data_IF_447955556082
#
_entry.id   IF_447955556082
#
_cell.length_a   1.000
_cell.length_b   1.000
_cell.length_c   1.000
_cell.angle_alpha   90.00
_cell.angle_beta   90.00
_cell.angle_gamma   90.00
#
_symmetry.space_group_name_H-M   'P 1'
#
loop_
_entity.id
_entity.type
_entity.pdbx_description
1 polymer ?
#
# COMPACT_ATOMS: atom_id res chain seq x y z
N UNK A 1 -41.27 -11.26 -12.62
CA UNK A 1 -40.44 -10.59 -11.65
C UNK A 1 -39.48 -11.36 -10.61
N UNK A 2 -38.40 -11.93 -10.61
CA UNK A 2 -37.69 -12.82 -10.26
C UNK A 2 -36.48 -12.11 -9.29
N UNK A 3 -36.68 -11.88 -7.99
CA UNK A 3 -35.64 -11.22 -7.57
C UNK A 3 -34.19 -12.01 -6.97
N UNK A 4 -33.08 -12.02 -7.89
CA UNK A 4 -31.74 -12.25 -7.89
C UNK A 4 -31.09 -12.24 -6.81
N UNK A 5 -31.26 -12.42 -5.30
CA UNK A 5 -30.48 -13.04 -4.49
C UNK A 5 -28.91 -12.91 -4.82
N UNK A 6 -27.90 -12.25 -4.99
CA UNK A 6 -26.92 -11.86 -5.05
C UNK A 6 -26.03 -12.68 -3.41
N UNK A 7 -25.75 -13.58 -3.44
CA UNK A 7 -24.96 -14.26 -2.58
C UNK A 7 -23.36 -13.31 -2.74
N UNK A 8 -23.48 -12.50 -1.59
CA UNK A 8 -21.48 -12.17 -1.44
C UNK A 8 -20.77 -13.21 -0.69
N UNK A 9 -19.99 -14.05 -1.42
CA UNK A 9 -19.16 -14.87 -0.57
C UNK A 9 -18.24 -13.79 0.25
N UNK A 10 -18.25 -13.61 1.34
CA UNK A 10 -16.52 -13.22 1.90
C UNK A 10 -15.80 -14.08 1.38
N UNK A 11 -14.50 -13.25 1.34
CA UNK A 11 -13.39 -14.06 1.71
C UNK A 11 -12.75 -14.88 2.73
N UNK A 12 -12.72 -16.13 2.64
CA UNK A 12 -12.51 -16.54 4.49
C UNK A 12 -11.21 -17.03 4.19
N UNK A 13 -10.39 -15.98 4.78
CA UNK A 13 -9.05 -16.46 5.38
C UNK A 13 -9.05 -17.26 6.27
N UNK A 14 -8.90 -19.18 6.00
CA UNK A 14 -8.94 -19.87 7.39
C UNK A 14 -8.22 -19.54 8.53
N UNK A 15 -8.41 -19.32 9.51
CA UNK A 15 -7.25 -19.61 10.29
C UNK A 15 -6.66 -20.97 10.98
N UNK A 16 -5.34 -20.64 11.09
CA UNK A 16 -5.08 -21.94 11.84
C UNK A 16 -4.01 -21.51 12.95
N UNK A 17 -3.57 -21.24 14.08
CA UNK A 17 -2.42 -21.91 14.77
C UNK A 17 -1.84 -20.62 15.30
N UNK A 18 -1.77 -20.66 17.06
CA UNK A 18 -0.41 -19.96 17.67
C UNK A 18 0.81 -19.44 16.77
N UNK A 19 1.36 -17.97 16.76
CA UNK A 19 2.61 -17.73 16.86
C UNK A 19 2.68 -16.19 15.79
N UNK A 20 1.78 -15.58 15.71
CA UNK A 20 1.84 -14.56 14.68
C UNK A 20 2.97 -13.57 14.98
N UNK A 21 4.24 -13.74 13.95
CA UNK A 21 5.33 -13.44 13.50
C UNK A 21 4.38 -12.03 13.32
N UNK A 22 5.27 -10.89 12.66
CA UNK A 22 4.61 -9.28 12.02
C UNK A 22 4.77 -9.60 10.60
N UNK A 23 3.49 -10.22 10.29
CA UNK A 23 3.04 -10.10 9.05
C UNK A 23 2.76 -8.65 8.16
N UNK A 24 3.97 -8.77 7.66
CA UNK A 24 3.75 -7.34 6.58
C UNK A 24 2.69 -7.76 5.66
N UNK A 25 1.79 -6.58 5.15
CA UNK A 25 0.60 -6.41 4.61
C UNK A 25 1.19 -7.19 3.17
N UNK A 26 0.84 -8.19 2.35
CA UNK A 26 1.10 -8.71 1.71
C UNK A 26 0.02 -8.72 0.47
N UNK A 27 0.12 -8.36 -0.83
CA UNK A 27 -0.63 -8.33 -2.04
C UNK A 27 0.01 -8.82 -3.52
N UNK A 28 -0.50 -9.81 -4.18
CA UNK A 28 -0.53 -9.72 -5.64
C UNK A 28 -0.65 -8.91 -6.65
N UNK A 29 0.62 -8.19 -7.22
CA UNK A 29 0.01 -7.32 -8.04
C UNK A 29 1.34 -7.87 -9.72
N UNK A 30 1.00 -7.14 -10.84
CA UNK A 30 1.84 -7.23 -11.88
C UNK A 30 3.35 -7.10 -11.51
N UNK A 31 4.34 -7.86 -11.70
CA UNK A 31 5.73 -7.65 -11.93
C UNK A 31 6.33 -6.50 -12.38
N UNK A 32 6.53 -5.51 -11.62
CA UNK A 32 6.71 -4.54 -12.13
C UNK A 32 8.64 -4.34 -12.76
N UNK A 33 8.97 -5.24 -12.31
CA UNK A 33 10.60 -5.35 -12.89
C UNK A 33 10.59 -5.93 -14.50
N UNK A 34 9.61 -6.27 -14.91
CA UNK A 34 9.23 -6.63 -16.26
C UNK A 34 8.47 -5.62 -17.22
N UNK A 35 9.17 -4.65 -18.09
CA UNK A 35 8.82 -3.64 -18.81
C UNK A 35 9.20 -3.97 -20.00
N UNK A 36 8.11 -3.15 -20.91
CA UNK A 36 8.16 -3.24 -22.43
C UNK A 36 7.73 -1.51 -22.81
N UNK A 37 7.80 -1.18 -24.14
CA UNK A 37 7.19 -0.47 -24.54
C UNK A 37 6.15 -1.13 -25.83
N UNK A 38 4.95 -0.43 -25.64
CA UNK A 38 3.67 -0.82 -26.41
C UNK A 38 3.66 0.22 -27.07
N UNK A 39 3.07 -0.30 -28.78
CA UNK A 39 2.51 0.80 -29.24
C UNK A 39 1.01 1.25 -28.77
N UNK A 40 0.91 2.19 -27.97
CA UNK A 40 -0.90 2.37 -27.70
C UNK A 40 -1.11 3.75 -28.91
N UNK A 41 -2.33 2.54 -29.72
CA UNK A 41 -2.49 3.54 -30.68
C UNK A 41 -3.94 4.58 -29.68
N UNK A 42 -3.87 5.82 -29.97
CA UNK A 42 -4.47 6.67 -30.11
C UNK A 42 -5.72 6.06 -30.48
N UNK A 43 -6.93 6.37 -29.62
CA UNK A 43 -8.38 5.70 -29.68
C UNK A 43 -8.63 6.26 -31.39
N UNK A 44 -9.07 5.01 -32.34
CA UNK A 44 -9.56 5.77 -33.57
C UNK A 44 -11.11 5.76 -33.02
N UNK A 45 -11.60 6.83 -33.71
CA UNK A 45 -12.97 7.27 -33.30
C UNK A 45 -13.54 5.94 -33.76
N UNK A 46 -14.61 5.33 -32.72
CA UNK A 46 -14.99 4.71 -32.56
C UNK A 46 -15.00 3.10 -31.45
N UNK A 47 -13.38 3.23 -30.93
CA UNK A 47 -12.81 2.61 -30.25
C UNK A 47 -13.87 2.75 -29.00
N UNK A 48 -13.69 1.26 -27.96
CA UNK A 48 -14.46 1.28 -27.17
C UNK A 48 -13.91 1.85 -26.11
N UNK A 49 -14.39 3.19 -25.12
CA UNK A 49 -13.78 3.79 -24.07
C UNK A 49 -13.06 2.82 -23.06
N UNK A 50 -13.34 1.11 -23.27
CA UNK A 50 -13.01 1.11 -21.87
C UNK A 50 -11.31 0.72 -22.33
N UNK A 51 -10.83 0.59 -23.44
CA UNK A 51 -9.76 0.36 -23.90
C UNK A 51 -8.81 1.42 -24.12
N UNK A 52 -9.53 2.68 -23.93
CA UNK A 52 -8.34 3.80 -23.92
C UNK A 52 -7.92 3.82 -22.70
N UNK A 53 -6.69 4.24 -23.28
CA UNK A 53 -5.36 5.02 -22.60
C UNK A 53 -4.80 6.38 -22.16
N UNK A 54 -5.50 7.11 -21.30
CA UNK A 54 -5.11 8.10 -21.24
C UNK A 54 -3.42 8.61 -20.51
N UNK A 55 -3.51 9.98 -20.99
CA UNK A 55 -1.94 10.73 -20.21
C UNK A 55 -1.85 10.28 -18.67
N UNK A 56 -1.24 9.59 -17.90
CA UNK A 56 -0.80 9.72 -16.96
C UNK A 56 -0.72 7.56 -16.83
N UNK A 57 -0.78 7.22 -15.34
CA UNK A 57 -1.21 5.58 -14.75
C UNK A 57 -2.81 5.53 -15.46
N UNK A 58 -2.42 4.09 -15.96
CA UNK A 58 -3.45 2.92 -15.87
C UNK A 58 -3.68 1.52 -15.79
N UNK A 59 -4.34 1.20 -15.08
CA UNK A 59 -5.01 -0.60 -15.18
C UNK A 59 -5.13 -1.13 -15.85
N UNK A 60 -4.37 -1.86 -16.31
CA UNK A 60 -5.25 -2.94 -17.18
C UNK A 60 -5.38 -4.45 -16.96
N UNK A 61 -6.63 -4.54 -17.08
CA UNK A 61 -6.67 -6.63 -16.21
C UNK A 61 -8.56 -6.78 -17.30
N UNK A 62 -8.57 -7.96 -16.25
CA UNK A 62 -9.44 -8.39 -17.30
C UNK A 62 -10.67 -8.35 -16.46
N UNK A 63 -11.91 -7.97 -17.20
CA UNK A 63 -13.35 -7.18 -16.25
C UNK A 63 -13.78 -9.43 -16.06
N UNK A 64 -14.23 -9.55 -14.59
CA UNK A 64 -14.61 -10.54 -13.90
C UNK A 64 -16.64 -10.54 -14.54
N UNK A 65 -17.36 -9.73 -14.92
CA UNK A 65 -18.43 -9.99 -15.04
C UNK A 65 -18.89 -10.27 -16.81
N UNK A 66 -19.35 -11.59 -16.54
CA UNK A 66 -19.88 -12.72 -17.85
C UNK A 66 -20.26 -11.86 -18.81
N UNK A 67 -21.62 -10.85 -18.36
CA UNK A 67 -22.13 -9.80 -19.41
C UNK A 67 -21.70 -8.52 -19.77
N UNK A 68 -20.01 -8.60 -19.21
CA UNK A 68 -19.95 -7.03 -19.70
C UNK A 68 -19.27 -6.85 -20.90
N UNK A 69 -19.52 -6.50 -22.42
CA UNK A 69 -19.26 -6.30 -23.17
C UNK A 69 -17.65 -6.05 -22.95
N UNK A 70 -17.00 -5.56 -22.19
CA UNK A 70 -15.55 -5.47 -21.96
C UNK A 70 -15.02 -6.84 -21.39
N UNK A 71 -13.99 -7.53 -21.99
CA UNK A 71 -13.21 -8.68 -21.61
C UNK A 71 -11.99 -8.05 -21.15
N UNK A 72 -11.27 -6.90 -21.79
CA UNK A 72 -10.26 -6.76 -21.45
C UNK A 72 -10.94 -5.33 -20.60
N UNK A 73 -9.98 -3.92 -19.73
CA UNK A 73 -10.61 -3.21 -19.50
C UNK A 73 -9.42 -2.21 -18.72
N UNK A 74 -9.03 -0.94 -19.41
CA UNK A 74 -8.33 -0.42 -19.17
C UNK A 74 -9.02 0.62 -17.71
N UNK A 75 -8.77 1.09 -16.47
CA UNK A 75 -8.82 1.98 -15.81
C UNK A 75 -7.91 2.63 -15.44
N UNK A 76 -8.29 3.98 -16.47
CA UNK A 76 -7.21 5.16 -16.21
C UNK A 76 -7.49 5.79 -14.34
N UNK A 77 -6.21 6.14 -14.29
CA UNK A 77 -5.41 6.61 -12.86
C UNK A 77 -5.25 8.08 -12.75
N UNK A 78 -4.79 8.32 -14.17
CA UNK A 78 -4.27 9.72 -13.58
C UNK A 78 -2.94 10.00 -13.30
N UNK A 79 -2.11 11.40 -13.02
CA UNK A 79 -0.98 11.76 -12.93
C UNK A 79 -1.49 11.58 -10.90
N UNK A 80 -0.70 11.46 -10.48
CA UNK A 80 -0.53 11.51 -8.95
C UNK A 80 -0.16 10.11 -8.27
N UNK A 81 -0.21 9.76 -7.11
CA UNK A 81 0.29 8.76 -5.95
C UNK A 81 -0.77 8.06 -6.20
N UNK A 82 -0.49 6.67 -6.19
CA UNK A 82 -0.91 5.45 -6.51
C UNK A 82 -0.44 4.22 -5.22
N UNK A 83 -1.58 3.50 -5.31
CA UNK A 83 -1.24 2.55 -3.92
C UNK A 83 -1.59 0.98 -4.71
N UNK A 84 -1.27 0.66 -5.38
CA UNK A 84 -2.87 -0.85 -6.04
C UNK A 84 -3.38 -1.40 -5.49
N UNK A 85 -2.82 -1.83 -4.09
CA UNK A 85 -3.28 -2.91 -3.19
C UNK A 85 -4.82 -1.88 -2.22
N UNK A 86 -4.22 -0.80 -2.04
CA UNK A 86 -5.70 0.50 -1.65
C UNK A 86 -5.93 0.65 -2.63
N UNK A 87 -5.85 1.00 -4.20
CA UNK A 87 -6.97 1.14 -5.17
C UNK A 87 -8.05 -0.30 -5.09
N UNK A 88 -7.46 -1.23 -5.24
CA UNK A 88 -7.68 -2.53 -5.47
C UNK A 88 -8.66 -2.21 -4.08
N UNK A 89 -8.68 -2.47 -2.57
CA UNK A 89 -9.18 -2.33 -1.44
C UNK A 89 -10.06 -1.63 -1.57
N UNK A 90 -10.16 -0.61 -2.36
CA UNK A 90 -10.81 0.61 -1.94
C UNK A 90 -12.45 0.48 -2.98
N UNK A 91 -11.96 -0.24 -3.96
CA UNK A 91 -12.87 -0.24 -5.09
C UNK A 91 -12.86 0.93 -6.13
N UNK A 92 -11.70 1.41 -6.03
CA UNK A 92 -11.33 2.64 -7.39
C UNK A 92 -11.37 2.08 -8.44
N UNK A 93 -10.55 0.75 -8.47
CA UNK A 93 -10.62 -0.23 -10.02
C UNK A 93 -11.27 -0.67 -10.18
N UNK A 94 -12.02 -0.15 -11.43
CA UNK A 94 -13.53 -0.47 -11.51
C UNK A 94 -13.49 -0.53 -13.24
N UNK A 95 -13.71 -1.39 -14.03
CA UNK A 95 -14.01 -1.81 -15.33
C UNK A 95 -15.11 -0.15 -15.77
N UNK A 96 -14.65 0.62 -16.88
CA UNK A 96 -15.41 1.23 -17.10
C UNK A 96 -16.99 1.09 -17.77
N UNK A 97 -17.26 0.36 -18.59
CA UNK A 97 -17.89 -0.17 -19.39
C UNK A 97 -19.27 -0.85 -17.86
N UNK A 98 -18.96 -1.64 -17.09
CA UNK A 98 -20.02 -2.00 -16.04
C UNK A 98 -19.60 -1.87 -14.38
N UNK A 99 -18.31 -1.04 -14.54
CA UNK A 99 -17.90 -0.80 -13.15
C UNK A 99 -17.54 -1.95 -11.76
N UNK A 100 -17.83 -3.02 -12.57
CA UNK A 100 -16.93 -4.39 -11.66
C UNK A 100 -15.93 -4.46 -11.76
N UNK A 101 -15.27 -4.58 -10.35
CA UNK A 101 -13.88 -4.53 -9.44
C UNK A 101 -12.76 -5.27 -10.46
N UNK A 102 -11.74 -4.94 -11.02
CA UNK A 102 -11.11 -5.84 -11.44
C UNK A 102 -9.82 -6.07 -10.72
N UNK A 103 -8.89 -7.04 -11.23
CA UNK A 103 -7.77 -6.79 -10.14
C UNK A 103 -6.48 -6.03 -11.87
N UNK A 104 -5.69 -5.46 -11.35
CA UNK A 104 -4.80 -5.05 -12.57
C UNK A 104 -3.44 -6.65 -12.90
N UNK A 105 -3.31 -6.51 -14.09
CA UNK A 105 -2.45 -7.25 -15.26
C UNK A 105 -1.35 -6.45 -15.43
N UNK A 106 -1.83 -5.50 -16.03
CA UNK A 106 -0.17 -4.42 -16.58
C UNK A 106 -0.78 -3.14 -15.64
N UNK A 107 0.17 -2.40 -15.49
CA UNK A 107 0.88 -1.15 -15.20
C UNK A 107 1.01 -0.39 -16.69
N UNK A 108 0.34 0.41 -17.30
CA UNK A 108 0.31 1.49 -18.28
C UNK A 108 0.76 2.81 -18.20
N UNK A 109 1.97 3.48 -17.94
CA UNK A 109 2.53 5.04 -18.29
C UNK A 109 2.48 5.42 -19.59
N UNK A 110 1.77 6.31 -20.01
CA UNK A 110 1.28 7.13 -21.25
C UNK A 110 1.75 8.79 -21.13
N UNK A 111 2.71 8.84 -22.04
CA UNK A 111 3.32 10.54 -21.94
C UNK A 111 3.08 11.53 -20.62
N UNK A 112 3.98 10.58 -19.63
CA UNK A 112 3.95 10.99 -18.37
C UNK A 112 5.62 10.12 -17.99
N UNK A 113 5.68 10.77 -16.38
CA UNK A 113 6.85 10.80 -15.90
C UNK A 113 6.26 9.66 -14.70
N UNK A 114 7.00 8.62 -14.22
CA UNK A 114 6.94 8.00 -12.74
C UNK A 114 8.03 7.61 -11.81
N UNK A 115 7.59 7.32 -10.54
CA UNK A 115 8.75 6.82 -9.68
C UNK A 115 8.21 5.87 -8.70
N UNK A 116 8.47 4.78 -9.33
CA UNK A 116 7.94 3.40 -8.11
C UNK A 116 8.58 2.73 -7.29
N UNK A 117 8.29 3.46 -6.21
CA UNK A 117 8.86 2.56 -4.74
C UNK A 117 8.12 1.00 -4.34
N UNK A 118 9.07 0.08 -4.41
CA UNK A 118 8.75 -1.37 -4.43
C UNK A 118 9.60 -2.18 -3.66
N UNK A 119 9.09 -2.61 -2.71
CA UNK A 119 9.68 -3.96 -2.13
C UNK A 119 9.20 -5.54 -1.99
N UNK A 120 9.39 -6.34 -2.89
CA UNK A 120 8.95 -7.75 -2.94
C UNK A 120 9.17 -8.43 -1.15
N UNK A 121 8.41 -9.61 -1.13
CA UNK A 121 8.39 -10.17 -0.08
C UNK A 121 9.90 -10.92 0.40
N UNK A 122 10.61 -10.97 1.00
CA UNK A 122 12.10 -11.09 2.04
C UNK A 122 12.83 -10.46 1.00
N UNK A 123 12.40 -9.01 0.33
CA UNK A 123 13.84 -7.80 -0.68
C UNK A 123 13.90 -7.10 0.45
N UNK A 124 14.92 -5.99 0.24
CA UNK A 124 15.04 -4.91 1.01
C UNK A 124 14.28 -4.18 0.03
N UNK A 125 13.88 -2.63 -0.28
CA UNK A 125 13.07 -1.71 -0.89
C UNK A 125 13.75 -1.29 -2.05
N UNK A 126 13.05 -1.12 -3.23
CA UNK A 126 13.87 -0.73 -4.54
C UNK A 126 13.59 0.03 -5.08
N UNK A 127 14.00 0.98 -5.99
CA UNK A 127 13.01 2.38 -6.94
C UNK A 127 13.38 2.03 -8.19
N UNK A 128 12.16 2.07 -9.11
CA UNK A 128 12.16 2.45 -10.55
C UNK A 128 12.05 3.76 -10.69
N UNK A 129 12.11 4.47 -12.14
CA UNK A 129 11.99 5.33 -12.59
C UNK A 129 11.43 5.48 -13.89
N UNK A 130 10.50 6.12 -14.59
CA UNK A 130 9.54 5.84 -15.82
C UNK A 130 9.89 7.28 -16.72
N UNK A 131 10.42 7.53 -17.66
CA UNK A 131 10.06 8.74 -18.77
C UNK A 131 9.51 7.97 -19.74
N UNK A 132 8.11 8.25 -19.88
CA UNK A 132 7.38 8.08 -21.37
C UNK A 132 7.02 9.56 -21.68
N UNK A 133 7.41 10.00 -22.90
CA UNK A 133 7.14 11.39 -23.58
C UNK A 133 6.50 11.11 -24.56
N UNK A 134 6.86 9.79 -25.38
CA UNK A 134 5.92 10.13 -27.19
C UNK A 134 5.01 9.87 -26.82
N UNK A 135 3.96 10.31 -27.79
CA UNK A 135 3.01 10.48 -27.84
C UNK A 135 2.24 8.79 -28.74
N UNK A 136 1.76 8.15 -28.76
CA UNK A 136 1.14 7.16 -29.49
C UNK A 136 2.45 5.85 -28.39
N UNK A 137 3.11 6.24 -27.56
CA UNK A 137 3.97 4.54 -27.28
C UNK A 137 3.10 5.23 -25.50
N UNK A 138 2.88 3.55 -24.82
CA UNK A 138 3.27 3.46 -23.44
C UNK A 138 4.39 2.24 -23.34
N UNK A 139 4.84 2.99 -22.00
CA UNK A 139 5.91 2.25 -21.44
C UNK A 139 4.82 1.18 -20.15
N UNK A 140 4.70 0.00 -20.66
CA UNK A 140 3.71 -1.01 -19.75
C UNK A 140 5.05 -1.81 -18.79
N UNK A 141 4.52 -1.79 -17.13
CA UNK A 141 5.39 -2.67 -16.31
C UNK A 141 4.12 -4.04 -16.03
N UNK A 142 4.78 -4.92 -15.39
CA UNK A 142 4.19 -6.18 -15.61
C UNK A 142 3.82 -6.93 -17.14
N UNK A 143 3.30 -8.17 -17.08
CA UNK A 143 2.88 -8.93 -17.82
C UNK A 143 2.03 -9.80 -17.86
N UNK A 144 1.04 -9.84 -18.17
CA UNK A 144 -0.23 -10.67 -18.27
C UNK A 144 -0.26 -12.39 -17.82
N UNK A 145 -0.69 -12.89 -16.52
CA UNK A 145 0.59 -14.10 -15.61
C UNK A 145 1.19 -14.21 -14.95
N UNK A 146 1.94 -12.81 -14.81
CA UNK A 146 3.39 -12.87 -14.21
C UNK A 146 2.91 -12.00 -13.07
N UNK A 147 2.98 -12.39 -12.12
CA UNK A 147 2.17 -11.49 -10.42
C UNK A 147 3.73 -11.70 -9.63
N UNK A 148 4.06 -10.82 -9.21
CA UNK A 148 4.68 -10.68 -8.03
C UNK A 148 4.32 -10.43 -6.69
N UNK A 149 4.62 -10.73 -5.26
CA UNK A 149 4.14 -10.09 -4.22
C UNK A 149 4.34 -9.21 -3.64
N UNK A 150 3.98 -8.35 -2.99
CA UNK A 150 4.29 -7.13 -2.76
C UNK A 150 4.44 -6.66 -0.90
N UNK A 151 5.26 -6.30 -0.01
CA UNK A 151 5.00 -5.79 0.90
C UNK A 151 4.94 -4.16 0.95
N UNK A 152 5.34 -3.86 -0.13
CA UNK A 152 5.24 -1.92 -0.84
C UNK A 152 4.99 -2.13 -2.14
N UNK A 153 4.50 -1.46 -2.52
CA UNK A 153 4.06 -0.62 -3.68
C UNK A 153 3.47 0.69 -4.30
N UNK A 154 4.01 1.97 -4.31
CA UNK A 154 3.86 3.09 -4.38
C UNK A 154 4.19 3.50 -5.96
N UNK A 155 3.31 4.21 -6.50
CA UNK A 155 3.49 4.34 -8.08
C UNK A 155 3.36 6.12 -7.86
N UNK A 156 4.09 7.02 -7.83
CA UNK A 156 4.18 8.39 -7.91
C UNK A 156 4.46 8.89 -9.46
N UNK A 157 3.44 9.24 -9.74
CA UNK A 157 3.03 9.99 -11.53
C UNK A 157 2.82 11.23 -11.62
N UNK A 158 3.79 11.62 -12.76
CA UNK A 158 3.89 13.43 -12.74
C UNK A 158 3.75 13.61 -14.63
N UNK A 159 4.23 14.94 -14.77
CA UNK A 159 4.37 15.16 -15.93
C UNK A 159 5.49 14.45 -16.23
N UNK A 160 5.50 14.22 -17.81
CA UNK A 160 6.73 13.70 -18.77
C UNK A 160 8.14 14.98 -18.36
N UNK A 161 9.35 14.29 -17.89
CA UNK A 161 10.44 15.15 -17.64
C UNK A 161 10.48 15.01 -16.12
N UNK A 162 9.48 15.03 -15.36
CA UNK A 162 9.89 15.10 -13.64
C UNK A 162 10.24 14.35 -13.36
N UNK A 163 10.98 13.00 -13.63
CA UNK A 163 11.50 12.43 -12.99
C UNK A 163 12.50 11.82 -14.42
N UNK A 164 13.98 11.81 -14.19
CA UNK A 164 14.88 11.07 -15.51
C UNK A 164 14.56 9.59 -15.52
N UNK A 165 14.58 8.89 -16.33
CA UNK A 165 14.52 7.89 -16.99
C UNK A 165 15.92 7.00 -16.28
N UNK A 166 16.03 5.90 -15.37
CA UNK A 166 16.99 5.27 -15.04
C UNK A 166 18.42 4.96 -15.98
N UNK A 167 17.69 5.02 -17.79
CA UNK A 167 18.21 3.96 -18.41
C UNK A 167 17.98 2.76 -18.35
N UNK A 168 17.77 2.29 -18.70
CA UNK A 168 17.75 0.62 -18.74
C UNK A 168 17.41 -0.26 -17.60
N UNK A 169 16.42 -0.38 -17.04
CA UNK A 169 16.05 -1.26 -16.42
C UNK A 169 17.28 -2.45 -16.00
N UNK A 170 16.91 -3.14 -17.60
CA UNK A 170 17.84 -4.11 -18.37
C UNK A 170 19.38 -3.88 -17.41
N UNK A 171 20.04 -3.20 -17.43
CA UNK A 171 21.39 -2.69 -16.96
C UNK A 171 21.81 -3.07 -15.36
N UNK A 172 20.64 -2.46 -14.44
CA UNK A 172 20.26 -2.34 -13.29
C UNK A 172 20.30 -4.20 -12.76
N UNK A 173 18.95 -4.44 -13.43
CA UNK A 173 18.58 -6.17 -12.87
C UNK A 173 19.82 -6.82 -13.42
N UNK A 174 20.63 -6.90 -14.52
CA UNK A 174 21.61 -8.10 -14.76
C UNK A 174 22.59 -7.84 -13.59
N UNK A 175 23.07 -6.69 -13.01
CA UNK A 175 24.01 -6.65 -11.99
C UNK A 175 23.30 -6.95 -10.80
N UNK A 176 22.21 -6.36 -10.20
CA UNK A 176 21.91 -6.90 -9.33
C UNK A 176 21.62 -8.83 -8.93
N UNK A 177 20.98 -9.02 -10.02
CA UNK A 177 20.86 -10.59 -10.11
C UNK A 177 21.94 -11.31 -9.89
N UNK A 178 23.36 -10.83 -10.81
CA UNK A 178 24.23 -11.37 -10.42
C UNK A 178 25.22 -11.28 -9.20
N UNK A 179 24.66 -10.12 -8.15
CA UNK A 179 25.10 -10.06 -6.78
C UNK A 179 24.19 -10.68 -5.98
N UNK A 180 23.46 -11.17 -6.42
CA UNK A 180 22.11 -11.70 -5.97
C UNK A 180 22.77 -13.45 -5.77
N UNK A 181 23.00 -13.98 -6.84
CA UNK A 181 23.41 -15.21 -7.11
C UNK A 181 24.70 -15.50 -6.57
N UNK A 182 25.36 -14.31 -6.79
CA UNK A 182 26.87 -14.69 -5.87
C UNK A 182 26.78 -14.63 -4.54
N UNK A 183 25.62 -14.35 -4.30
CA UNK A 183 25.35 -14.03 -2.51
C UNK A 183 25.00 -15.37 -1.79
N UNK A 184 24.14 -16.20 -2.66
CA UNK A 184 23.39 -17.40 -2.88
C UNK A 184 25.21 -18.20 -2.68
N UNK A 185 25.41 -18.06 -3.76
CA UNK A 185 26.86 -19.31 -3.60
C UNK A 185 27.68 -19.25 -2.22
N UNK A 186 27.79 -18.21 -1.84
CA UNK A 186 28.44 -17.62 -0.84
C UNK A 186 28.09 -17.98 0.63
N UNK A 187 26.36 -18.19 0.82
CA UNK A 187 26.18 -18.93 1.68
C UNK A 187 26.07 -20.22 1.66
N UNK A 188 26.01 -20.47 0.62
CA UNK A 188 26.31 -22.15 0.76
C UNK A 188 27.59 -23.05 1.15
N UNK A 189 28.77 -22.07 1.53
CA UNK A 189 29.99 -22.09 2.07
C UNK A 189 30.17 -22.19 3.37
N UNK A 190 29.64 -21.38 3.98
CA UNK A 190 29.24 -20.79 5.56
C UNK A 190 28.48 -21.62 6.44
N UNK A 191 28.59 -22.75 6.66
CA UNK A 191 28.23 -23.34 7.45
C UNK A 191 29.39 -24.43 8.76
N UNK A 192 29.41 -23.70 9.71
CA UNK A 192 30.04 -24.30 11.18
C UNK A 192 30.25 -23.09 12.10
N UNK A 193 29.96 -23.28 13.06
CA UNK A 193 30.55 -22.90 14.19
C UNK A 193 29.25 -21.89 15.29
N UNK A 194 28.48 -22.92 16.31
CA UNK A 194 28.00 -22.41 16.98
C UNK A 194 28.21 -21.52 18.45
N UNK A 195 27.46 -20.78 19.47
CA UNK A 195 28.03 -20.20 20.48
C UNK A 195 26.53 -19.45 21.25
N UNK A 196 26.47 -20.69 21.99
CA UNK A 196 24.71 -20.44 23.31
C UNK A 196 25.43 -19.01 24.09
N UNK A 197 23.87 -17.87 24.02
CA UNK A 197 24.52 -16.87 25.19
C UNK A 197 23.42 -17.01 26.73
N UNK A 198 24.53 -16.61 27.49
CA UNK A 198 24.30 -16.99 29.00
C UNK A 198 23.15 -15.38 29.16
N UNK A 199 22.25 -16.18 30.43
CA UNK A 199 21.07 -15.18 30.49
C UNK A 199 22.00 -14.28 31.78
N UNK A 200 21.25 -13.27 31.89
CA UNK A 200 21.16 -12.26 33.06
C UNK A 200 20.21 -11.81 33.46
N UNK A 201 19.91 -11.37 35.09
CA UNK A 201 18.96 -11.56 36.25
C UNK A 201 17.72 -10.49 36.20
N UNK A 202 16.53 -10.62 36.52
CA UNK A 202 15.48 -10.07 35.81
C UNK A 202 15.36 -9.07 36.97
N UNK A 203 15.03 -8.23 36.44
CA UNK A 203 14.59 -6.79 37.09
C UNK A 203 13.03 -6.97 37.66
N UNK A 204 12.07 -5.81 38.32
CA UNK A 204 11.04 -6.26 38.60
C UNK A 204 9.74 -6.50 37.67
N UNK A 205 9.16 -6.70 37.34
CA UNK A 205 8.33 -6.68 36.09
C UNK A 205 7.24 -5.49 35.89
N UNK A 206 7.36 -4.98 35.02
CA UNK A 206 6.13 -4.09 34.31
C UNK A 206 5.15 -4.76 34.24
N UNK A 207 4.02 -3.80 34.61
CA UNK A 207 2.78 -4.51 34.09
C UNK A 207 2.60 -5.15 32.83
N UNK A 208 2.58 -6.05 32.64
CA UNK A 208 2.22 -6.97 31.22
C UNK A 208 1.30 -5.82 30.30
N UNK A 209 1.94 -5.39 29.53
CA UNK A 209 0.87 -4.61 28.71
C UNK A 209 0.30 -5.80 27.56
N UNK A 210 -1.39 -6.13 28.13
CA UNK A 210 -1.62 -7.02 27.13
C UNK A 210 -1.67 -6.36 25.50
N UNK A 211 -1.25 -6.80 24.36
CA UNK A 211 -1.16 -6.81 23.11
C UNK A 211 -2.72 -6.10 22.87
N UNK A 212 -3.68 -5.05 22.74
CA UNK A 212 -4.84 -5.45 22.53
C UNK A 212 -4.83 -5.10 20.58
N UNK A 213 -6.06 -6.14 20.11
CA UNK A 213 -6.34 -5.27 18.99
C UNK A 213 -7.37 -4.46 18.55
N UNK A 214 -7.93 -4.24 19.57
CA UNK A 214 -8.73 -2.92 19.68
C UNK A 214 -8.79 -2.03 20.42
N UNK A 215 -8.97 -0.97 20.53
CA UNK A 215 -8.79 0.36 21.31
C UNK A 215 -9.89 1.41 21.54
N UNK A 216 -10.64 1.85 22.49
CA UNK A 216 -11.06 2.96 22.54
C UNK A 216 -10.37 4.20 22.07
N UNK A 217 -10.37 4.94 20.75
CA UNK A 217 -9.57 6.14 20.17
C UNK A 217 -9.54 7.12 21.78
N UNK A 218 -10.54 7.21 22.34
CA UNK A 218 -10.56 8.38 23.38
C UNK A 218 -9.59 8.03 24.46
N UNK A 219 -8.87 6.95 24.59
CA UNK A 219 -7.98 6.30 25.74
C UNK A 219 -6.48 6.24 24.95
N UNK A 220 -6.44 6.52 23.87
CA UNK A 220 -5.09 6.64 23.14
C UNK A 220 -4.81 8.12 23.10
N UNK A 221 -3.36 8.12 23.39
CA UNK A 221 -2.77 9.37 23.64
C UNK A 221 -2.00 9.73 22.14
N UNK A 222 -1.55 11.32 21.75
CA UNK A 222 -0.62 11.31 20.64
C UNK A 222 0.53 11.39 20.80
N UNK A 223 1.50 10.97 20.72
CA UNK A 223 2.49 11.05 20.14
C UNK A 223 3.44 12.56 19.89
N UNK A 224 3.08 13.18 19.19
CA UNK A 224 3.09 14.39 18.72
C UNK A 224 2.04 15.83 18.68
N UNK A 225 2.60 16.58 19.22
CA UNK A 225 1.87 18.21 19.48
C UNK A 225 1.25 18.31 18.55
N UNK A 226 1.35 18.08 17.05
CA UNK A 226 0.36 18.91 15.68
C UNK A 226 0.94 17.34 14.57
N UNK A 227 -0.30 18.10 13.80
CA UNK A 227 0.00 17.05 12.43
C UNK A 227 -0.95 17.78 11.49
N UNK A 228 -0.24 17.37 10.53
CA UNK A 228 -0.53 18.22 8.93
C UNK A 228 -2.65 17.52 9.07
N UNK A 229 -2.98 19.00 8.03
CA UNK A 229 -4.40 18.96 7.66
C UNK A 229 -4.63 17.32 6.40
N UNK A 230 -3.32 17.21 6.21
CA UNK A 230 -3.78 16.35 4.84
C UNK A 230 -2.87 14.93 5.52
N UNK A 231 -3.30 14.07 4.58
CA UNK A 231 -2.82 12.65 4.50
C UNK A 231 -1.81 12.62 3.55
N UNK A 232 -0.34 11.77 3.42
CA UNK A 232 0.30 11.38 2.47
C UNK A 232 -0.39 11.27 1.12
N UNK A 233 -1.21 10.98 0.82
CA UNK A 233 -2.10 10.69 -0.09
C UNK A 233 -2.68 11.74 -0.40
N UNK A 234 -2.57 12.88 -0.08
CA UNK A 234 -2.82 14.08 -0.66
C UNK A 234 -4.66 14.30 0.26
N UNK A 235 -5.55 13.33 0.54
CA UNK A 235 -6.58 13.61 1.01
C UNK A 235 -6.77 14.31 2.74
N UNK A 236 -7.57 15.35 2.56
CA UNK A 236 -8.16 15.92 4.11
C UNK A 236 -8.33 15.07 5.17
N UNK A 237 -7.00 15.39 6.57
CA UNK A 237 -7.94 14.85 7.45
C UNK A 237 -8.99 14.81 7.87
N UNK A 238 -9.84 16.08 8.05
CA UNK A 238 -11.16 16.19 8.29
C UNK A 238 -12.18 15.54 6.97
N UNK A 239 -11.76 15.48 6.29
CA UNK A 239 -12.77 14.80 4.79
C UNK A 239 -12.49 13.08 5.48
N UNK A 240 -11.95 12.47 5.88
CA UNK A 240 -11.61 11.09 6.39
C UNK A 240 -12.68 10.84 7.38
N UNK A 241 -12.43 12.34 8.29
CA UNK A 241 -13.38 11.96 9.83
C UNK A 241 -14.98 12.30 9.17
N UNK A 242 -14.97 12.94 8.37
CA UNK A 242 -16.64 13.14 7.72
C UNK A 242 -17.40 11.92 7.46
N UNK A 243 -16.21 11.37 6.38
CA UNK A 243 -16.59 9.92 5.73
C UNK A 243 -17.16 8.75 6.51
N UNK A 244 -16.41 8.95 7.97
CA UNK A 244 -16.52 8.19 8.64
C UNK A 244 -17.44 8.53 10.04
N UNK A 245 -18.37 9.97 9.96
CA UNK A 245 -19.41 10.59 10.69
C UNK A 245 -20.72 9.53 9.40
N UNK A 246 -20.77 9.67 8.36
CA UNK A 246 -21.37 9.19 7.38
C UNK A 246 -21.61 7.44 6.69
N UNK A 247 -20.84 6.96 7.89
CA UNK A 247 -20.90 5.06 7.98
C UNK A 247 -19.71 4.40 7.08
N UNK A 248 -18.36 5.39 6.48
CA UNK A 248 -17.07 4.91 6.22
C UNK A 248 -16.95 3.86 7.58
N UNK A 249 -17.01 2.45 6.79
CA UNK A 249 -16.35 1.24 7.69
C UNK A 249 -14.89 1.60 8.19
N UNK A 250 -14.54 1.39 9.42
CA UNK A 250 -13.30 2.01 10.24
C UNK A 250 -12.50 0.46 9.43
N UNK A 251 -12.85 -0.12 9.23
CA UNK A 251 -11.88 -1.36 8.86
C UNK A 251 -11.35 -1.11 7.27
N UNK A 252 -11.66 -0.41 6.65
CA UNK A 252 -11.30 -0.18 4.88
C UNK A 252 -10.23 1.23 5.31
N UNK A 253 -10.26 1.76 6.91
CA UNK A 253 -8.75 2.52 7.07
C UNK A 253 -7.60 1.69 7.79
N UNK A 254 -6.50 2.34 7.61
CA UNK A 254 -5.33 1.51 7.64
C UNK A 254 -5.72 1.29 8.79
N UNK A 255 -4.96 0.45 9.77
CA UNK A 255 -4.80 0.11 10.98
C UNK A 255 -3.88 0.93 11.82
N UNK A 256 -4.27 1.32 13.12
CA UNK A 256 -3.53 2.26 13.84
C UNK A 256 -2.20 2.05 14.69
N UNK A 257 -1.01 1.98 14.82
CA UNK A 257 -0.27 1.70 15.42
C UNK A 257 0.12 2.38 16.71
N UNK A 258 0.27 1.27 17.83
CA UNK A 258 0.27 1.58 19.64
C UNK A 258 1.25 1.39 20.03
N UNK A 259 1.62 1.72 20.98
CA UNK A 259 3.17 1.43 21.91
C UNK A 259 2.97 2.18 23.25
N UNK A 260 2.66 1.15 24.59
CA UNK A 260 3.05 1.80 25.59
C UNK A 260 3.87 2.65 26.05
N UNK A 261 3.68 3.76 26.56
CA UNK A 261 5.03 4.79 26.90
C UNK A 261 4.09 6.07 28.10
N UNK A 262 4.70 5.28 29.34
CA UNK A 262 4.58 6.51 30.21
C UNK A 262 3.25 6.03 30.89
N UNK A 263 3.27 4.82 30.95
CA UNK A 263 1.37 4.52 31.67
C UNK A 263 0.71 4.39 30.91
N UNK A 264 0.47 4.61 29.13
CA UNK A 264 -0.42 4.94 28.45
C UNK A 264 -0.30 4.23 27.18
N UNK A 265 -1.20 4.50 26.40
CA UNK A 265 -1.09 3.65 25.16
C UNK A 265 -0.79 5.08 23.64
N UNK A 266 0.05 5.46 23.13
CA UNK A 266 0.41 6.20 22.46
C UNK A 266 0.16 5.85 20.94
N UNK A 267 -0.31 6.82 19.90
CA UNK A 267 0.15 6.39 18.67
C UNK A 267 0.86 7.27 17.63
N UNK A 268 1.54 5.93 16.72
CA UNK A 268 2.57 6.78 16.07
C UNK A 268 1.56 7.36 14.81
N UNK A 269 0.33 6.73 14.58
CA UNK A 269 -0.46 7.44 13.73
C UNK A 269 -1.25 8.61 13.73
N UNK A 270 -1.10 9.83 14.40
CA UNK A 270 -1.77 11.14 15.01
C UNK A 270 -2.68 11.40 14.07
N UNK A 271 -2.61 11.14 12.67
CA UNK A 271 -3.55 12.20 11.77
C UNK A 271 -4.71 11.06 11.95
N UNK A 272 -4.87 9.85 11.89
CA UNK A 272 -5.90 8.44 11.70
C UNK A 272 -6.72 8.66 13.28
N UNK A 273 -5.72 8.80 14.10
CA UNK A 273 -6.30 8.75 15.47
C UNK A 273 -7.15 9.85 16.03
N UNK A 274 -6.83 10.89 15.20
CA UNK A 274 -7.42 12.63 15.29
C UNK A 274 -9.01 12.01 14.59
N UNK A 275 -8.98 11.89 13.04
CA UNK A 275 -10.17 11.56 12.79
C UNK A 275 -11.03 10.54 13.51
N UNK A 276 -10.62 9.59 13.85
CA UNK A 276 -11.14 8.57 14.94
C UNK A 276 -12.23 9.21 16.49
N UNK A 277 -10.93 10.11 17.00
CA UNK A 277 -11.30 10.43 17.88
C UNK A 277 -12.66 11.48 17.61
N UNK A 278 -12.57 12.45 16.66
CA UNK A 278 -13.56 13.10 16.19
C UNK A 278 -14.83 12.62 15.85
N UNK A 279 -14.76 11.48 15.08
CA UNK A 279 -15.66 10.87 14.55
C UNK A 279 -16.60 9.92 15.72
N UNK A 280 -16.40 10.06 16.97
CA UNK A 280 -16.77 9.67 18.38
C UNK A 280 -16.83 8.41 18.21
N UNK A 281 -15.71 7.62 17.49
CA UNK A 281 -15.76 5.73 17.51
C UNK A 281 -15.32 5.74 18.86
N UNK A 282 -16.00 3.95 19.41
CA UNK A 282 -15.95 3.81 20.37
C UNK A 282 -15.29 2.34 20.82
N UNK A 283 -14.44 2.04 19.75
CA UNK A 283 -13.22 0.89 19.45
C UNK A 283 -12.92 1.32 18.32
N UNK A 284 -11.44 1.27 17.96
CA UNK A 284 -11.24 1.29 16.14
C UNK A 284 -9.95 -0.25 16.27
N UNK A 285 -9.46 -0.65 15.40
CA UNK A 285 -8.47 -2.02 15.09
C UNK A 285 -7.52 -0.80 15.44
N UNK A 286 -6.02 -1.82 16.41
CA UNK A 286 -5.18 -1.33 16.66
C UNK A 286 -4.01 -2.26 16.01
N UNK A 287 -2.95 -1.80 15.91
CA UNK A 287 -1.65 -2.48 16.06
C UNK A 287 -0.76 -2.19 17.07
N UNK A 288 -0.69 -3.04 18.02
CA UNK A 288 0.92 -3.18 18.65
C UNK A 288 2.24 -3.20 17.89
N UNK A 289 2.53 -1.93 18.41
CA UNK A 289 4.35 -1.88 17.73
C UNK A 289 5.47 -1.50 19.45
N UNK A 290 6.73 -2.19 19.22
CA UNK A 290 7.75 -2.23 19.87
C UNK A 290 7.78 -0.30 20.01
N UNK A 291 7.83 0.54 21.18
CA UNK A 291 8.31 1.78 20.97
C UNK A 291 9.64 1.83 20.89
N UNK A 292 10.92 1.37 20.84
CA UNK A 292 11.86 1.12 20.09
C UNK A 292 12.08 1.13 18.96
N UNK A 293 11.12 0.74 17.85
CA UNK A 293 10.82 0.89 16.50
C UNK A 293 10.20 2.13 16.33
N UNK A 294 9.58 2.97 16.95
CA UNK A 294 8.59 4.62 16.77
C UNK A 294 10.02 5.37 16.72
N UNK A 295 9.77 6.08 15.36
CA UNK A 295 10.75 7.48 14.86
C UNK A 295 10.94 8.38 16.02
N UNK A 296 12.28 8.53 17.32
CA UNK A 296 11.92 9.04 18.11
C UNK A 296 12.05 10.86 18.25
N UNK A 297 11.96 10.87 16.84
CA UNK A 297 11.37 12.96 16.20
C UNK A 297 10.03 12.96 16.06
N UNK A 298 9.42 11.82 16.56
CA UNK A 298 7.91 12.06 16.58
C UNK A 298 7.40 12.20 17.87
N UNK A 299 8.48 11.95 18.84
CA UNK A 299 8.32 12.70 20.34
C UNK A 299 8.06 14.12 20.80
N UNK A 300 6.76 14.61 20.37
CA UNK A 300 7.18 15.95 20.79
C UNK A 300 5.99 16.74 21.27
N UNK A 301 4.89 16.24 22.21
CA UNK A 301 4.09 16.00 22.74
C UNK A 301 4.66 16.63 24.26
N UNK A 302 3.89 17.54 24.90
CA UNK A 302 3.75 18.86 25.54
C UNK A 302 3.27 17.87 26.60
N UNK A 303 1.82 18.05 26.53
CA UNK A 303 1.19 17.61 27.55
C UNK A 303 0.79 15.86 27.64
N UNK A 304 1.63 15.27 27.57
CA UNK A 304 1.73 13.85 27.48
C UNK A 304 0.68 13.27 26.43
N UNK A 305 0.29 13.90 26.00
CA UNK A 305 -0.85 12.97 24.29
C UNK A 305 -2.16 13.14 24.44
N UNK A 306 -2.46 14.37 25.13
CA UNK A 306 -4.26 14.57 26.10
C UNK A 306 -4.32 15.90 24.13
N UNK A 307 -3.60 16.65 24.07
CA UNK A 307 -3.83 17.14 22.84
C UNK A 307 -3.03 17.54 21.74
N UNK A 308 -3.76 17.56 20.50
CA UNK A 308 -2.92 17.75 19.17
C UNK A 308 -3.69 19.12 18.49
N UNK A 309 -2.21 19.88 17.89
CA UNK A 309 -2.86 21.13 16.73
C UNK A 309 -2.74 20.36 15.63
N UNK A 310 -3.69 20.82 14.63
CA UNK A 310 -3.63 20.62 13.23
C UNK A 310 -3.39 21.83 12.29
N UNK A 311 -2.15 21.38 11.76
CA UNK A 311 -1.68 22.55 11.05
C UNK A 311 -1.88 22.77 9.50
#
# INVERSE_FOLDING_TARGET
MSAAIFHFQPCLVKRPGRGMSKTSVRFACPDVRVSYVENTRFTQIGDPHWLVVEPGLAYLGTCKNLSCPATITVCNMEMGKHRPNEDYCYSQIRCPACQTPFQPECFYFQHCSAKINFCFEGSVPDELRVSEDRDLKSRVLGKRGQVAVYNLLVIEVDRPGTYEDDGTLDAKYTFALDRMLAHARNLSTASTTGSTPKQQPIAPTPQSWQRPNMLNPQDIRYVQDSISSRFMCGRRVVETMNQLLTGLSVDLIPTIRVFPWNGHWHSEDNRRLWAFKKAGLKAVPVRYVDKSSVDSRKFTTRDGGLTIRMR
#
